data_IF_627842979621
#
_entry.id   IF_627842979621
#
_cell.length_a   1.000
_cell.length_b   1.000
_cell.length_c   1.000
_cell.angle_alpha   90.00
_cell.angle_beta   90.00
_cell.angle_gamma   90.00
#
_symmetry.space_group_name_H-M   'P 1'
#
loop_
_entity.id
_entity.type
_entity.pdbx_description
1 polymer ?
#
# COMPACT_ATOMS: atom_id res chain seq x y z
N UNK A 1 -3.96 6.40 5.18
CA UNK A 1 -4.46 4.71 4.94
C UNK A 1 -5.60 3.90 5.48
N UNK A 2 -5.72 2.82 4.87
CA UNK A 2 -6.78 2.15 4.96
C UNK A 2 -7.16 1.79 5.86
N UNK A 3 -8.30 1.30 6.39
CA UNK A 3 -9.09 -0.02 7.64
C UNK A 3 -9.07 -0.66 7.52
N UNK A 4 -8.39 -2.09 7.87
CA UNK A 4 -9.00 -3.54 7.61
C UNK A 4 -9.42 -3.62 8.70
N UNK A 5 -10.98 -4.97 8.82
CA UNK A 5 -11.51 -5.37 10.06
C UNK A 5 -11.27 -6.61 10.30
N UNK A 6 -10.79 -7.03 11.20
CA UNK A 6 -10.84 -8.64 11.61
C UNK A 6 -11.34 -8.61 12.72
N UNK A 7 -11.94 -10.31 11.97
CA UNK A 7 -12.45 -11.22 13.53
C UNK A 7 -12.08 -12.63 13.78
N UNK A 8 -11.09 -12.60 15.04
CA UNK A 8 -11.38 -13.90 15.61
C UNK A 8 -12.18 -14.29 15.74
N UNK A 9 -12.35 -15.62 15.55
CA UNK A 9 -13.38 -17.05 16.31
C UNK A 9 -12.49 -18.05 17.02
N UNK A 10 -12.93 -17.94 18.30
CA UNK A 10 -12.37 -18.98 18.92
C UNK A 10 -13.11 -20.19 19.48
N UNK A 11 -13.00 -20.95 18.71
CA UNK A 11 -14.07 -22.37 18.40
C UNK A 11 -13.20 -23.39 19.98
N UNK A 12 -14.48 -23.76 21.03
CA UNK A 12 -14.45 -24.53 22.24
C UNK A 12 -13.79 -25.96 21.86
N UNK A 13 -12.93 -26.02 21.20
CA UNK A 13 -12.16 -27.61 21.14
C UNK A 13 -12.18 -28.46 22.34
N UNK A 14 -12.59 -29.75 22.48
CA UNK A 14 -12.10 -30.44 23.52
C UNK A 14 -12.26 -29.73 24.31
N UNK A 15 -12.76 -29.00 24.98
CA UNK A 15 -13.34 -27.81 26.28
C UNK A 15 -14.43 -29.41 27.25
N UNK A 16 -14.34 -29.43 28.24
CA UNK A 16 -15.34 -30.18 28.81
C UNK A 16 -16.09 -28.59 29.64
N UNK A 17 -15.22 -27.83 30.01
CA UNK A 17 -16.16 -26.58 31.28
C UNK A 17 -15.32 -25.23 30.50
N UNK A 18 -16.01 -24.43 31.21
CA UNK A 18 -15.14 -22.84 30.61
C UNK A 18 -14.18 -22.69 31.48
N UNK A 19 -13.17 -22.23 30.11
CA UNK A 19 -11.84 -22.23 30.33
C UNK A 19 -11.06 -20.76 30.12
N UNK A 20 -10.18 -20.38 30.39
CA UNK A 20 -9.96 -19.27 30.78
C UNK A 20 -8.48 -19.36 29.12
N UNK A 21 -8.73 -19.11 27.99
CA UNK A 21 -7.91 -18.65 27.22
C UNK A 21 -6.77 -17.25 26.91
N UNK A 22 -5.88 -17.56 26.70
CA UNK A 22 -5.15 -16.22 26.20
C UNK A 22 -5.05 -16.61 24.79
N UNK A 23 -5.71 -15.70 24.66
CA UNK A 23 -5.46 -15.20 22.73
C UNK A 23 -4.70 -13.72 22.00
N UNK A 24 -3.89 -14.46 21.31
CA UNK A 24 -2.77 -13.28 20.91
C UNK A 24 -2.49 -13.14 19.84
N UNK A 25 -2.96 -12.07 18.92
CA UNK A 25 -3.05 -11.81 17.99
C UNK A 25 -1.82 -11.09 17.43
N UNK A 26 -1.16 -11.26 16.35
CA UNK A 26 0.87 -10.81 15.86
C UNK A 26 -0.18 -9.53 14.51
N UNK A 27 -0.03 -8.97 14.58
CA UNK A 27 -0.52 -7.88 14.01
C UNK A 27 1.05 -7.73 12.09
N UNK A 28 1.05 -7.73 11.03
CA UNK A 28 1.71 -7.54 10.45
C UNK A 28 2.50 -6.59 10.64
N UNK A 29 3.49 -6.32 10.01
CA UNK A 29 4.70 -5.09 9.58
C UNK A 29 3.52 -4.25 8.84
N UNK A 30 3.56 -2.97 9.12
CA UNK A 30 3.15 -1.77 8.48
C UNK A 30 1.59 -1.33 9.09
N UNK A 31 0.65 -2.79 9.96
CA UNK A 31 -0.25 -2.40 10.42
C UNK A 31 -0.28 -1.75 11.67
N UNK A 32 -1.40 -1.51 12.36
CA UNK A 32 -1.20 -0.57 13.71
C UNK A 32 -2.90 -0.72 13.94
N UNK A 33 -3.19 -1.20 15.68
CA UNK A 33 -4.34 -1.43 15.79
C UNK A 33 -4.83 -0.13 16.37
N UNK A 34 -6.02 0.00 16.10
CA UNK A 34 -7.04 1.22 16.44
C UNK A 34 -7.48 1.24 17.62
N UNK A 35 -7.37 1.79 18.86
CA UNK A 35 -7.80 2.02 19.94
C UNK A 35 -8.97 2.02 20.30
N UNK A 36 -10.16 1.14 21.09
CA UNK A 36 -11.57 1.10 20.99
C UNK A 36 -12.16 0.58 20.06
N UNK A 37 -11.31 -0.16 19.49
CA UNK A 37 -11.76 -0.94 18.23
C UNK A 37 -12.24 -2.59 18.80
N UNK A 38 -11.41 -2.63 19.85
CA UNK A 38 -11.66 -4.30 19.81
C UNK A 38 -13.08 -4.73 20.41
N UNK A 39 -14.13 -5.84 20.40
CA UNK A 39 -15.11 -5.92 20.62
C UNK A 39 -15.03 -7.43 21.10
N UNK A 40 -15.37 -8.23 22.28
CA UNK A 40 -15.65 -9.58 21.94
C UNK A 40 -16.77 -10.21 22.36
N UNK A 41 -17.41 -10.75 21.74
CA UNK A 41 -19.25 -11.21 22.07
C UNK A 41 -19.69 -10.02 22.21
N UNK A 42 -19.44 -8.79 21.42
CA UNK A 42 -20.41 -7.53 21.66
C UNK A 42 -20.17 -6.75 22.56
N UNK A 43 -19.31 -6.90 23.70
CA UNK A 43 -18.57 -6.43 24.83
C UNK A 43 -17.27 -5.51 24.34
N UNK A 44 -16.83 -4.26 24.21
CA UNK A 44 -16.03 -3.68 24.40
C UNK A 44 -15.00 -4.11 25.38
N UNK A 45 -13.65 -4.60 24.72
CA UNK A 45 -12.76 -5.26 25.28
C UNK A 45 -11.43 -4.79 24.68
N UNK A 46 -10.24 -4.19 25.28
CA UNK A 46 -9.15 -3.77 24.44
C UNK A 46 -8.12 -5.03 25.02
N UNK A 47 -7.34 -5.27 24.12
CA UNK A 47 -6.15 -5.97 23.80
C UNK A 47 -4.98 -5.15 25.22
N UNK A 48 -4.41 -6.31 26.19
CA UNK A 48 -3.17 -5.88 26.35
C UNK A 48 -2.00 -5.49 25.10
N UNK A 49 -1.36 -4.28 24.51
CA UNK A 49 -0.70 -4.04 23.50
C UNK A 49 0.97 -3.84 23.63
N UNK A 50 1.44 -5.14 23.22
CA UNK A 50 2.73 -5.24 23.17
C UNK A 50 3.79 -5.30 22.34
N UNK A 51 4.29 -3.63 21.43
CA UNK A 51 4.45 -4.06 20.01
C UNK A 51 3.57 -4.12 18.86
N UNK A 52 3.69 -5.39 18.38
CA UNK A 52 3.02 -6.33 16.97
C UNK A 52 1.81 -6.86 17.74
N UNK A 53 1.98 -6.95 18.97
CA UNK A 53 0.75 -8.37 19.91
C UNK A 53 -0.04 -7.62 20.65
N UNK A 54 -1.42 -8.19 20.36
CA UNK A 54 -2.23 -7.75 21.17
C UNK A 54 -2.87 -9.09 21.63
N UNK A 55 -3.06 -9.24 22.96
CA UNK A 55 -3.30 -10.00 23.63
C UNK A 55 -4.72 -9.83 24.46
N UNK A 56 -5.53 -10.97 24.90
CA UNK A 56 -6.35 -10.74 25.97
C UNK A 56 -6.61 -12.15 26.79
N UNK A 57 -7.43 -11.85 27.97
CA UNK A 57 -7.34 -13.46 28.54
C UNK A 57 -9.04 -13.58 28.26
N UNK A 58 -9.49 -14.68 27.73
CA UNK A 58 -10.93 -14.31 27.41
C UNK A 58 -11.30 -16.21 28.28
N UNK A 59 -12.58 -16.14 28.81
CA UNK A 59 -12.78 -17.38 29.36
C UNK A 59 -14.29 -17.58 28.25
N UNK A 60 -13.69 -18.91 27.88
CA UNK A 60 -14.80 -19.77 26.23
C UNK A 60 -15.57 -21.07 27.24
N UNK A 61 -16.60 -20.68 26.86
CA UNK A 61 -17.92 -21.55 27.43
C UNK A 61 -17.51 -22.60 26.37
N UNK A 62 -17.33 -24.67 26.48
CA UNK A 62 -17.00 -25.69 25.65
C UNK A 62 -18.37 -25.59 24.73
N UNK A 63 -19.67 -24.43 24.90
CA UNK A 63 -20.45 -24.93 24.13
C UNK A 63 -20.81 -23.96 23.42
N UNK A 64 -20.25 -22.64 23.02
CA UNK A 64 -20.16 -21.82 22.10
C UNK A 64 -18.80 -21.28 21.80
N UNK A 65 -18.78 -20.64 20.26
CA UNK A 65 -17.94 -19.70 19.95
C UNK A 65 -17.67 -18.51 20.83
N UNK A 66 -16.57 -18.22 20.60
CA UNK A 66 -16.36 -16.72 21.38
C UNK A 66 -15.80 -15.93 19.86
N UNK A 67 -16.23 -14.46 19.33
CA UNK A 67 -15.96 -13.60 18.68
C UNK A 67 -15.39 -12.46 18.95
N UNK A 68 -14.05 -11.75 18.40
CA UNK A 68 -13.32 -10.76 18.55
C UNK A 68 -13.22 -9.79 17.51
N UNK A 69 -13.73 -9.22 17.60
CA UNK A 69 -13.68 -7.95 16.17
C UNK A 69 -13.04 -6.91 16.54
N UNK A 70 -11.70 -6.53 15.51
CA UNK A 70 -11.15 -5.66 16.07
C UNK A 70 -10.36 -4.48 14.67
N UNK A 71 -10.19 -3.46 14.83
CA UNK A 71 -9.40 -2.69 13.86
C UNK A 71 -8.35 -2.15 13.46
N UNK A 72 -7.66 -2.75 12.66
CA UNK A 72 -6.25 -2.59 11.77
C UNK A 72 -6.27 -1.37 10.93
N UNK A 73 -5.64 -0.42 11.44
CA UNK A 73 -5.15 0.28 10.39
C UNK A 73 -3.68 0.66 9.26
N UNK A 74 -3.58 0.60 8.43
CA UNK A 74 -2.59 0.31 7.76
C UNK A 74 -2.00 1.61 7.20
N UNK A 75 -0.46 1.68 7.47
CA UNK A 75 0.20 2.40 7.52
C UNK A 75 0.59 3.42 6.17
N UNK A 76 0.84 4.38 5.66
CA UNK A 76 0.77 5.49 5.04
C UNK A 76 2.52 4.64 4.33
N UNK A 77 3.28 3.99 4.74
CA UNK A 77 4.31 3.66 4.71
C UNK A 77 4.48 2.00 4.50
N UNK A 78 3.79 1.11 4.74
CA UNK A 78 3.27 -0.15 4.01
C UNK A 78 3.74 -0.48 2.33
N UNK A 79 4.38 -1.37 2.16
CA UNK A 79 4.49 -1.86 1.12
C UNK A 79 3.46 -1.69 0.15
N UNK A 80 3.32 -2.02 -1.07
CA UNK A 80 2.17 -2.92 -2.22
C UNK A 80 2.23 -4.37 -1.42
N UNK A 81 1.28 -5.18 -1.45
CA UNK A 81 1.74 -6.90 -1.34
C UNK A 81 0.30 -7.86 -0.41
N UNK A 82 0.85 -9.16 -0.23
CA UNK A 82 0.19 -9.78 0.48
C UNK A 82 0.75 -9.63 2.11
N UNK A 83 -0.09 -9.53 3.36
CA UNK A 83 0.40 -9.08 4.09
C UNK A 83 -0.83 -10.75 5.04
N UNK A 84 -0.33 -11.44 6.12
CA UNK A 84 -0.18 -12.36 7.13
C UNK A 84 -0.76 -11.87 8.33
N UNK A 85 -1.76 -11.50 8.81
CA UNK A 85 -2.18 -11.93 9.72
C UNK A 85 -2.47 -13.09 10.82
N UNK A 86 -1.42 -13.26 12.12
CA UNK A 86 -1.73 -14.61 12.76
C UNK A 86 -1.78 -14.10 14.58
N UNK A 87 -3.46 -14.82 14.36
CA UNK A 87 -4.11 -15.38 15.97
C UNK A 87 -3.52 -16.54 16.53
N UNK A 88 -3.10 -16.88 17.85
CA UNK A 88 -2.59 -18.13 18.83
C UNK A 88 -3.70 -17.77 19.83
N UNK A 89 -4.40 -18.81 19.84
CA UNK A 89 -4.75 -19.02 21.18
C UNK A 89 -4.19 -20.55 22.35
N UNK A 90 -4.37 -19.88 23.15
CA UNK A 90 -3.17 -20.70 24.24
C UNK A 90 -3.95 -21.07 25.43
N UNK A 91 -3.92 -22.45 25.59
CA UNK A 91 -5.16 -22.65 26.56
C UNK A 91 -3.62 -23.51 27.86
N UNK A 92 -3.40 -23.18 28.92
CA UNK A 92 -2.32 -24.12 30.18
C UNK A 92 -3.76 -24.95 31.12
N UNK A 93 -3.19 -25.74 30.91
CA UNK A 93 -3.52 -27.02 32.17
C UNK A 93 -3.03 -28.08 32.47
N UNK A 94 -3.09 -28.13 33.75
CA UNK A 94 -2.27 -29.22 34.33
C UNK A 94 -0.99 -28.99 33.91
N UNK A 95 -0.08 -28.09 33.63
CA UNK A 95 1.18 -27.84 33.56
C UNK A 95 1.46 -27.94 31.55
N UNK A 96 0.71 -28.37 30.88
CA UNK A 96 0.68 -28.80 29.77
C UNK A 96 0.09 -27.42 29.03
N UNK A 97 0.58 -27.17 27.96
CA UNK A 97 0.27 -25.68 27.25
C UNK A 97 -0.23 -26.90 25.57
N UNK A 98 -1.42 -26.23 24.99
CA UNK A 98 -1.90 -26.04 24.22
C UNK A 98 -2.07 -25.31 23.36
N UNK A 99 -1.72 -25.08 22.04
CA UNK A 99 -1.36 -23.95 20.96
C UNK A 99 -2.54 -24.07 20.12
N UNK A 100 -3.10 -23.45 19.20
CA UNK A 100 -3.71 -23.32 18.27
C UNK A 100 -3.50 -22.11 17.30
N UNK A 101 -3.20 -21.76 16.00
CA UNK A 101 -2.87 -20.69 14.99
C UNK A 101 -3.94 -20.93 14.37
N UNK A 102 -4.15 -19.40 14.00
CA UNK A 102 -5.65 -19.24 12.85
C UNK A 102 -4.68 -18.10 11.72
N UNK A 103 -4.79 -17.84 10.95
CA UNK A 103 -4.02 -16.93 9.89
C UNK A 103 -4.95 -16.25 8.70
N UNK A 104 -4.65 -15.02 8.68
CA UNK A 104 -5.94 -14.15 7.83
C UNK A 104 -4.70 -13.29 6.70
N UNK A 105 -5.24 -13.40 5.28
CA UNK A 105 -4.55 -12.34 4.48
C UNK A 105 -5.00 -11.08 4.27
N UNK A 106 -4.48 -10.61 3.83
CA UNK A 106 -4.88 -9.11 3.60
C UNK A 106 -3.58 -8.84 2.49
N UNK A 107 -4.30 -8.38 0.90
CA UNK A 107 -3.33 -7.50 -0.31
C UNK A 107 -3.70 -6.08 -0.01
N UNK A 108 -2.79 -5.45 0.51
CA UNK A 108 -2.53 -3.94 0.01
C UNK A 108 -2.17 -3.87 -1.75
N UNK A 109 -3.63 -3.32 -2.34
CA UNK A 109 -2.99 -2.92 -3.65
C UNK A 109 -2.92 -1.74 -3.70
N UNK A 110 -2.22 -1.08 -5.19
CA UNK A 110 -2.24 0.29 -5.62
C UNK A 110 -3.07 1.09 -5.77
N UNK A 111 -3.81 1.82 -5.25
CA UNK A 111 -5.06 2.59 -5.39
C UNK A 111 -5.10 3.45 -6.93
N UNK A 112 -4.89 3.69 -8.37
CA UNK A 112 -4.79 4.30 -8.87
C UNK A 112 -5.25 5.76 -9.04
N UNK A 113 -5.81 6.12 -8.36
CA UNK A 113 -6.37 7.81 -8.12
C UNK A 113 -5.23 8.05 -7.28
N UNK A 114 -4.72 7.87 -6.17
CA UNK A 114 -4.33 8.17 -5.55
C UNK A 114 -2.46 7.84 -5.67
N UNK A 115 -1.91 6.87 -6.14
CA UNK A 115 -0.81 6.04 -6.15
C UNK A 115 -0.38 6.47 -7.43
N UNK A 116 -1.06 7.55 -8.57
CA UNK A 116 -0.59 7.81 -9.42
C UNK A 116 0.70 9.44 -9.55
N UNK A 117 0.88 9.69 -10.23
CA UNK A 117 1.70 11.19 -10.81
C UNK A 117 1.52 12.00 -11.62
N UNK A 118 1.67 13.04 -12.08
CA UNK A 118 1.59 14.01 -12.91
C UNK A 118 2.95 14.20 -13.50
N UNK A 119 3.31 13.46 -14.75
CA UNK A 119 4.36 13.99 -15.61
C UNK A 119 4.53 15.27 -16.23
N UNK A 120 5.63 16.20 -15.90
CA UNK A 120 5.22 17.63 -16.50
C UNK A 120 6.82 17.67 -17.34
N UNK A 121 6.47 17.92 -18.88
CA UNK A 121 7.86 17.81 -19.62
C UNK A 121 8.01 19.24 -20.49
N UNK A 122 8.81 19.41 -21.19
CA UNK A 122 8.88 20.71 -22.40
C UNK A 122 9.86 19.86 -23.20
N UNK A 123 9.38 20.70 -24.45
CA UNK A 123 10.57 20.27 -25.36
C UNK A 123 10.91 21.79 -25.89
N UNK A 124 12.35 21.96 -26.16
CA UNK A 124 12.62 23.62 -26.45
C UNK A 124 13.77 23.34 -27.40
N UNK A 125 14.00 24.16 -27.94
CA UNK A 125 15.41 24.65 -28.40
C UNK A 125 16.23 25.07 -28.17
N UNK A 126 17.23 23.84 -27.81
CA UNK A 126 19.00 24.24 -26.99
C UNK A 126 19.67 25.05 -27.74
N UNK A 127 19.96 25.93 -27.83
CA UNK A 127 20.94 26.79 -28.71
C UNK A 127 22.21 26.44 -28.49
N UNK A 128 22.62 26.54 -27.84
CA UNK A 128 23.75 26.56 -26.86
C UNK A 128 24.18 24.92 -26.58
N UNK A 129 23.25 23.72 -26.29
CA UNK A 129 23.92 22.72 -26.39
C UNK A 129 24.22 22.11 -25.16
N UNK A 130 23.80 23.10 -23.84
CA UNK A 130 24.07 22.53 -22.58
C UNK A 130 23.13 21.73 -22.17
N UNK A 131 22.03 21.56 -22.59
CA UNK A 131 21.03 20.07 -21.90
C UNK A 131 19.99 20.91 -21.12
N UNK A 132 19.78 22.42 -20.91
CA UNK A 132 19.37 23.15 -20.03
C UNK A 132 18.03 24.11 -20.90
N UNK A 133 17.14 24.41 -20.36
CA UNK A 133 16.30 25.51 -21.54
C UNK A 133 16.79 26.86 -20.78
N UNK A 134 17.58 27.77 -21.26
CA UNK A 134 18.07 28.97 -21.37
C UNK A 134 16.87 30.10 -21.30
N UNK A 135 17.07 31.26 -20.45
CA UNK A 135 16.02 32.63 -21.20
C UNK A 135 16.48 32.54 -22.55
N UNK A 136 15.64 32.82 -23.13
CA UNK A 136 15.09 33.15 -24.11
C UNK A 136 14.83 31.75 -25.57
N UNK A 137 15.58 31.03 -25.20
CA UNK A 137 15.32 29.48 -25.75
C UNK A 137 13.54 28.84 -25.91
N UNK A 138 13.20 28.95 -27.18
CA UNK A 138 11.68 28.70 -27.17
C UNK A 138 11.27 27.11 -27.48
N UNK A 139 9.95 27.30 -26.60
CA UNK A 139 9.82 25.64 -27.03
C UNK A 139 9.55 25.34 -27.88
N UNK A 140 10.00 23.77 -28.31
CA UNK A 140 9.00 23.41 -30.15
C UNK A 140 7.50 22.82 -29.90
N UNK A 141 6.66 23.70 -30.53
CA UNK A 141 5.07 23.27 -30.79
C UNK A 141 5.07 21.98 -31.22
N UNK A 142 3.42 21.27 -30.98
CA UNK A 142 3.85 20.39 -32.28
C UNK A 142 4.39 18.92 -31.87
N UNK A 143 5.83 19.02 -31.67
CA UNK A 143 6.15 17.55 -30.79
C UNK A 143 5.87 16.46 -30.38
N UNK A 144 5.60 15.20 -30.75
CA UNK A 144 5.19 14.65 -30.48
C UNK A 144 5.95 13.48 -29.45
N UNK A 145 5.71 12.87 -28.06
CA UNK A 145 6.12 11.97 -27.25
C UNK A 145 5.37 10.99 -27.01
N UNK A 146 6.28 9.47 -27.05
CA UNK A 146 5.51 8.72 -26.27
C UNK A 146 6.12 8.30 -25.67
N UNK A 147 5.15 7.64 -24.28
CA UNK A 147 5.36 6.96 -23.17
C UNK A 147 5.54 5.26 -23.67
N UNK A 148 6.45 4.62 -22.50
CA UNK A 148 6.21 3.05 -22.95
C UNK A 148 5.36 2.35 -23.10
N UNK A 149 4.04 2.88 -22.82
CA UNK A 149 2.67 1.97 -21.90
C UNK A 149 2.02 2.80 -23.48
N UNK A 150 2.51 3.46 -24.57
CA UNK A 150 1.78 3.74 -26.02
C UNK A 150 1.22 5.22 -25.92
N UNK A 151 1.40 5.90 -24.89
CA UNK A 151 0.40 6.84 -24.89
C UNK A 151 1.25 7.89 -25.65
N UNK A 152 0.33 8.69 -26.28
CA UNK A 152 1.13 9.43 -27.56
C UNK A 152 0.62 11.11 -26.61
N UNK A 153 1.84 11.86 -26.54
CA UNK A 153 1.48 13.23 -26.26
C UNK A 153 1.54 14.35 -27.65
N UNK A 154 1.03 15.44 -27.34
CA UNK A 154 1.77 16.61 -28.44
C UNK A 154 1.70 17.96 -27.83
N UNK A 155 3.09 18.19 -27.52
CA UNK A 155 3.06 19.94 -26.87
C UNK A 155 2.26 20.89 -27.52
N UNK A 156 1.99 21.81 -26.26
CA UNK A 156 1.68 23.12 -26.74
C UNK A 156 2.20 23.78 -27.31
N UNK A 157 1.73 25.38 -27.67
CA UNK A 157 2.50 25.92 -28.40
C UNK A 157 3.65 26.50 -27.53
N UNK A 158 4.17 26.26 -26.08
CA UNK A 158 4.90 26.95 -25.84
C UNK A 158 6.10 25.92 -25.47
N UNK A 159 5.78 24.16 -26.10
CA UNK A 159 6.71 23.09 -26.26
C UNK A 159 6.37 22.29 -24.94
N UNK A 160 5.11 22.42 -24.06
CA UNK A 160 4.73 21.50 -22.62
C UNK A 160 4.02 20.66 -22.82
N UNK A 161 4.35 19.44 -21.83
CA UNK A 161 3.29 18.68 -22.35
C UNK A 161 3.37 17.76 -20.92
N UNK A 162 2.04 17.02 -20.51
CA UNK A 162 1.63 16.60 -19.22
C UNK A 162 0.88 15.16 -19.68
N UNK A 163 1.23 14.18 -18.52
CA UNK A 163 0.75 13.25 -18.48
C UNK A 163 -0.02 12.70 -16.86
N UNK A 164 -0.98 13.15 -17.10
CA UNK A 164 -1.75 13.10 -16.09
C UNK A 164 -2.22 11.54 -15.67
N UNK A 165 -1.87 11.51 -14.17
CA UNK A 165 -2.18 9.70 -13.67
C UNK A 165 -1.52 8.80 -14.34
N UNK A 166 -0.27 8.96 -14.77
CA UNK A 166 0.97 8.28 -14.98
C UNK A 166 1.27 7.29 -14.22
N UNK A 167 1.09 6.16 -14.22
CA UNK A 167 1.93 5.21 -13.73
C UNK A 167 3.03 5.06 -13.39
N UNK A 168 3.21 5.74 -12.19
CA UNK A 168 4.75 5.77 -11.78
C UNK A 168 4.89 4.93 -10.49
N UNK A 169 5.87 3.80 -10.87
CA UNK A 169 6.43 2.50 -10.71
C UNK A 169 7.02 3.23 -9.26
N UNK A 170 6.40 2.77 -7.88
CA UNK A 170 6.52 3.50 -6.69
C UNK A 170 7.64 3.85 -5.98
N UNK A 171 7.68 5.23 -5.91
CA UNK A 171 8.46 6.58 -5.80
C UNK A 171 9.91 6.29 -4.45
N UNK A 172 9.69 5.03 -4.12
CA UNK A 172 10.68 4.89 -3.09
C UNK A 172 11.97 4.37 -3.88
N UNK A 173 11.94 3.78 -4.97
CA UNK A 173 13.39 3.16 -5.63
C UNK A 173 13.27 3.97 -6.88
N UNK A 174 13.53 4.99 -6.94
CA UNK A 174 14.25 5.60 -7.92
C UNK A 174 13.92 5.33 -9.17
N UNK A 175 12.77 5.05 -9.45
CA UNK A 175 12.53 4.49 -11.04
C UNK A 175 12.28 5.31 -12.16
N UNK A 176 12.87 4.94 -13.07
CA UNK A 176 12.46 5.98 -14.30
C UNK A 176 11.46 5.67 -15.36
N UNK A 177 10.10 6.82 -15.25
CA UNK A 177 9.65 6.62 -16.65
C UNK A 177 10.06 7.03 -17.83
N UNK A 178 10.29 6.02 -18.93
CA UNK A 178 10.87 6.29 -20.09
C UNK A 178 9.78 7.16 -21.21
N UNK A 179 10.35 7.87 -21.66
CA UNK A 179 9.62 9.07 -22.79
C UNK A 179 10.32 9.41 -24.21
N UNK A 180 9.69 8.91 -25.16
CA UNK A 180 10.70 9.16 -26.47
C UNK A 180 10.05 10.01 -27.39
N UNK A 181 10.94 11.10 -27.29
CA UNK A 181 10.44 12.31 -28.82
C UNK A 181 10.54 11.25 -30.17
N UNK A 182 9.25 11.53 -30.80
CA UNK A 182 8.91 11.24 -32.11
C UNK A 182 10.05 12.69 -33.23
N UNK A 183 11.34 12.34 -33.50
CA UNK A 183 12.35 12.70 -34.25
C UNK A 183 11.14 13.84 -35.96
N UNK A 184 10.08 12.74 -35.75
CA UNK A 184 9.68 13.24 -37.65
C UNK A 184 8.16 13.93 -36.88
N UNK A 185 8.17 14.58 -35.66
CA UNK A 185 7.42 15.48 -35.63
C UNK A 185 8.13 16.79 -35.45
N UNK A 186 9.28 16.67 -35.25
CA UNK A 186 10.23 18.11 -35.04
C UNK A 186 9.78 18.83 -36.29
N UNK A 187 10.06 20.33 -36.36
CA UNK A 187 10.44 21.23 -37.26
C UNK A 187 11.56 20.82 -38.44
N UNK A 188 11.48 21.18 -39.70
CA UNK A 188 12.41 20.95 -40.56
C UNK A 188 13.90 21.63 -39.66
N UNK A 189 14.69 21.00 -39.56
CA UNK A 189 16.45 21.27 -39.46
C UNK A 189 16.64 21.02 -38.04
N UNK A 190 15.69 20.71 -36.94
CA UNK A 190 15.64 20.48 -35.64
C UNK A 190 16.22 18.58 -35.30
N UNK A 191 16.86 18.51 -34.91
CA UNK A 191 17.45 17.29 -34.19
C UNK A 191 17.64 16.82 -33.00
N UNK A 192 17.52 15.65 -32.29
CA UNK A 192 17.58 15.42 -30.77
C UNK A 192 19.02 15.54 -30.61
N UNK A 193 19.06 16.31 -29.73
CA UNK A 193 20.28 16.27 -29.07
C UNK A 193 20.36 14.94 -27.99
N UNK A 194 21.55 13.76 -28.21
CA UNK A 194 21.27 12.99 -27.43
C UNK A 194 22.76 12.71 -26.89
N UNK A 195 22.72 12.75 -25.53
CA UNK A 195 24.03 12.63 -24.96
C UNK A 195 25.03 10.65 -25.25
#
# INVERSE_FOLDING_TARGET
GGKVPYTLILKPMELIQTTRIRLADIIPAGFVYIPGTAVVDGQALEPVIEGRRLTWEIDVDPERNVEVQLILGVSASAPFGTFVNTAQAERIDNDVVYRRKGYAEVEIIPEPVFDCGDIIGKVFNDENRNGYQDKGEGGIAGARVTSVDGIQITTDSHGRFSVACADLPNNRIGKSYLMKLDPRSLPAGYRILSE
#
